data_IF_067709505523
#
_entry.id   IF_067709505523
#
_cell.length_a   1.000
_cell.length_b   1.000
_cell.length_c   1.000
_cell.angle_alpha   90.00
_cell.angle_beta   90.00
_cell.angle_gamma   90.00
#
_symmetry.space_group_name_H-M   'P 1'
#
loop_
_entity.id
_entity.type
_entity.pdbx_description
1 polymer ?
#
# COMPACT_ATOMS: atom_id res chain seq x y z
N UNK A 1 -17.82 1.59 3.51
CA UNK A 1 -16.85 1.31 2.39
C UNK A 1 -16.16 -0.16 2.95
N UNK A 2 -16.07 -1.29 2.77
CA UNK A 2 -16.21 -2.99 3.40
C UNK A 2 -14.04 -2.63 2.79
N UNK A 3 -13.45 -2.92 4.16
CA UNK A 3 -12.19 -2.74 4.76
C UNK A 3 -11.91 -4.30 3.93
N UNK A 4 -11.39 -4.08 2.63
CA UNK A 4 -11.17 -5.52 1.90
C UNK A 4 -10.33 -6.30 2.72
N UNK A 5 -9.30 -5.68 3.10
CA UNK A 5 -8.42 -6.47 4.12
C UNK A 5 -7.82 -5.16 5.13
N UNK A 6 -7.28 -6.26 6.41
CA UNK A 6 -6.72 -5.81 7.38
C UNK A 6 -5.15 -6.03 7.93
N UNK A 7 -4.03 -5.63 7.87
CA UNK A 7 -2.18 -6.13 7.74
C UNK A 7 -2.20 -5.79 9.14
N UNK A 8 -1.56 -6.29 10.31
CA UNK A 8 -0.52 -5.91 11.06
C UNK A 8 0.46 -5.39 10.67
N UNK A 9 1.00 -4.24 10.74
CA UNK A 9 2.10 -4.13 10.37
C UNK A 9 3.48 -3.69 11.42
N UNK A 10 4.58 -4.56 11.32
CA UNK A 10 5.77 -4.86 12.60
C UNK A 10 6.86 -3.53 12.28
N UNK A 11 6.89 -2.46 12.55
CA UNK A 11 7.74 -1.18 12.34
C UNK A 11 8.66 -1.59 12.82
N UNK A 12 9.91 -1.34 12.82
CA UNK A 12 11.00 -0.81 13.61
C UNK A 12 11.19 -0.09 14.83
N UNK A 13 11.63 0.18 15.53
CA UNK A 13 11.92 1.69 16.43
C UNK A 13 11.37 2.54 16.15
N UNK A 14 12.59 2.86 15.68
CA UNK A 14 12.64 3.80 14.23
C UNK A 14 11.55 4.68 12.99
N UNK A 15 10.89 3.28 12.24
CA UNK A 15 9.78 3.56 12.06
C UNK A 15 8.66 4.09 12.62
N UNK A 16 8.26 3.52 13.95
CA UNK A 16 7.00 3.25 14.67
C UNK A 16 7.46 4.98 15.59
N UNK A 17 8.60 5.43 15.72
CA UNK A 17 8.90 6.89 16.20
C UNK A 17 8.35 8.11 14.89
N UNK A 18 8.58 7.59 13.69
CA UNK A 18 8.34 8.35 12.59
C UNK A 18 6.84 8.52 12.59
N UNK A 19 6.42 7.45 12.23
CA UNK A 19 4.85 7.03 12.24
C UNK A 19 4.27 8.10 13.70
N UNK A 20 4.71 7.92 14.81
CA UNK A 20 4.02 8.58 15.84
C UNK A 20 3.98 10.22 15.61
N UNK A 21 5.41 9.89 15.34
CA UNK A 21 5.16 11.91 15.19
C UNK A 21 4.74 12.50 13.35
N UNK A 22 4.47 11.72 12.58
CA UNK A 22 3.48 11.94 11.70
C UNK A 22 2.21 11.83 12.21
N UNK A 23 1.69 11.11 12.57
CA UNK A 23 0.12 11.30 13.63
C UNK A 23 0.19 12.71 14.54
N UNK A 24 1.08 12.90 15.16
CA UNK A 24 1.31 14.58 15.86
C UNK A 24 1.27 15.67 14.98
N UNK A 25 1.86 16.11 13.78
CA UNK A 25 1.66 16.34 12.71
C UNK A 25 0.97 16.90 11.99
N UNK A 26 -0.24 15.81 11.57
CA UNK A 26 -1.43 15.68 10.96
C UNK A 26 -2.83 16.04 12.13
N UNK A 27 -2.50 15.86 13.61
CA UNK A 27 -2.83 16.00 14.20
C UNK A 27 -3.38 17.82 14.11
N UNK A 28 -1.57 18.41 14.40
CA UNK A 28 -1.98 19.57 14.67
C UNK A 28 -2.70 20.58 13.09
N UNK A 29 -2.18 19.88 11.75
CA UNK A 29 -2.71 20.11 10.58
C UNK A 29 -4.02 20.55 10.64
N UNK A 30 -4.52 19.17 11.22
CA UNK A 30 -6.22 19.73 11.37
C UNK A 30 -6.83 20.54 12.03
N UNK A 31 -5.63 20.82 13.20
CA UNK A 31 -6.36 21.55 14.49
C UNK A 31 -6.11 22.94 13.65
N UNK A 32 -5.28 23.56 13.26
CA UNK A 32 -4.60 24.60 12.54
C UNK A 32 -5.93 25.02 11.27
N UNK A 33 -6.13 23.88 10.19
CA UNK A 33 -7.04 23.91 9.29
C UNK A 33 -8.16 24.38 9.42
N UNK A 34 -8.83 24.19 11.00
CA UNK A 34 -10.20 24.32 11.42
C UNK A 34 -9.96 25.66 11.93
N UNK A 35 -9.08 26.26 12.78
CA UNK A 35 -8.38 27.49 13.66
C UNK A 35 -8.88 28.42 12.20
N UNK A 36 -8.13 27.80 11.33
CA UNK A 36 -8.28 29.10 9.92
C UNK A 36 -9.33 29.39 9.50
N UNK A 37 -10.19 28.21 9.37
CA UNK A 37 -11.57 28.71 9.30
C UNK A 37 -12.24 29.03 10.04
N UNK A 38 -12.37 29.07 10.89
CA UNK A 38 -12.92 29.86 12.17
C UNK A 38 -12.91 31.28 12.38
N UNK A 39 -11.42 31.51 12.37
CA UNK A 39 -11.20 32.98 12.41
C UNK A 39 -11.40 33.69 11.62
N UNK A 40 -11.72 33.15 10.05
CA UNK A 40 -11.67 33.57 8.92
C UNK A 40 -13.45 34.46 8.88
N UNK A 41 -14.23 33.23 9.32
CA UNK A 41 -15.35 33.40 9.12
C UNK A 41 -15.67 34.51 10.41
N UNK A 42 -15.06 34.27 11.71
CA UNK A 42 -15.53 35.65 12.73
C UNK A 42 -14.90 36.73 12.35
N UNK A 43 -14.04 36.77 11.77
CA UNK A 43 -13.21 37.85 11.13
C UNK A 43 -13.53 39.04 9.89
N UNK A 44 -14.37 38.19 9.08
CA UNK A 44 -14.61 38.51 7.33
C UNK A 44 -15.50 38.19 7.36
N UNK A 45 -16.13 37.03 7.90
CA UNK A 45 -17.08 36.14 6.85
C UNK A 45 -17.25 35.25 6.41
N UNK A 46 -15.71 35.12 5.76
CA UNK A 46 -15.84 34.53 4.35
C UNK A 46 -15.18 33.00 4.78
N UNK A 47 -15.62 31.74 3.57
CA UNK A 47 -15.08 30.57 4.07
C UNK A 47 -13.90 30.46 2.95
N UNK A 48 -13.21 29.72 3.89
CA UNK A 48 -11.65 28.98 3.40
C UNK A 48 -11.88 27.98 2.84
N UNK A 49 -11.67 27.65 1.15
CA UNK A 49 -12.05 26.88 1.06
C UNK A 49 -10.95 25.63 0.98
N UNK A 50 -10.84 24.26 0.19
CA UNK A 50 -10.08 22.95 0.75
C UNK A 50 -8.44 23.28 -0.19
N UNK A 51 -8.90 24.35 -1.42
CA UNK A 51 -7.88 24.84 -2.38
C UNK A 51 -7.12 25.82 -1.52
N UNK A 52 -7.36 26.51 -0.78
CA UNK A 52 -6.97 27.40 -0.24
C UNK A 52 -5.79 27.05 0.56
N UNK A 53 -6.26 26.07 1.68
CA UNK A 53 -5.40 25.40 2.56
C UNK A 53 -4.49 24.54 1.61
N UNK A 54 -4.76 23.66 1.06
CA UNK A 54 -4.08 23.17 -0.07
C UNK A 54 -2.64 24.07 -0.55
N UNK A 55 -3.34 25.41 -1.19
CA UNK A 55 -2.13 26.42 -1.12
C UNK A 55 -1.25 27.08 -0.08
N UNK A 56 -1.72 27.05 0.83
CA UNK A 56 -0.86 27.18 1.92
C UNK A 56 0.13 26.41 2.54
N UNK A 57 -0.43 24.77 2.25
CA UNK A 57 0.48 23.84 2.15
C UNK A 57 1.37 23.70 1.95
N UNK A 58 1.29 23.81 0.66
CA UNK A 58 2.56 23.96 -0.57
C UNK A 58 3.48 25.03 -0.40
N UNK A 59 3.08 26.12 0.13
CA UNK A 59 3.93 27.13 0.90
C UNK A 59 4.98 26.89 2.03
N UNK A 60 3.95 26.33 2.90
CA UNK A 60 4.23 26.02 4.44
C UNK A 60 5.69 24.44 4.36
N UNK A 61 5.06 24.08 2.70
CA UNK A 61 6.14 22.92 2.27
C UNK A 61 7.95 23.34 1.91
N UNK A 62 7.35 24.71 1.40
CA UNK A 62 8.73 25.43 0.95
C UNK A 62 9.88 25.85 1.82
N UNK A 63 8.98 26.80 3.21
CA UNK A 63 9.62 27.05 4.00
C UNK A 63 9.84 26.51 5.23
N UNK A 64 8.97 25.25 5.42
CA UNK A 64 9.73 24.10 6.93
C UNK A 64 9.92 22.88 6.31
N UNK A 65 10.93 22.73 7.49
CA UNK A 65 11.15 21.00 7.21
C UNK A 65 10.88 19.93 7.50
N UNK A 66 10.01 20.50 8.76
CA UNK A 66 8.88 19.42 9.66
C UNK A 66 7.65 18.58 8.28
N UNK A 67 7.06 20.30 7.59
CA UNK A 67 6.02 20.04 6.78
C UNK A 67 6.68 19.22 5.79
N UNK A 68 8.06 19.05 5.17
CA UNK A 68 8.77 18.22 4.10
C UNK A 68 8.78 17.02 4.46
N UNK A 69 9.30 16.40 6.05
CA UNK A 69 9.44 15.46 6.49
C UNK A 69 8.53 14.46 6.26
N UNK A 70 7.21 15.31 6.66
CA UNK A 70 5.45 14.36 6.37
C UNK A 70 5.23 14.05 5.16
N UNK A 71 4.83 13.00 4.39
CA UNK A 71 4.77 12.31 3.09
C UNK A 71 2.86 13.95 2.67
N UNK A 72 3.30 14.38 1.72
CA UNK A 72 2.46 15.31 1.35
C UNK A 72 0.64 14.68 1.02
N UNK A 73 1.21 13.08 0.43
CA UNK A 73 -0.60 12.49 0.82
C UNK A 73 -1.12 12.60 2.21
N UNK A 74 -0.46 12.38 2.86
CA UNK A 74 -1.30 11.86 4.48
C UNK A 74 -1.51 13.40 4.65
N UNK A 75 -1.19 14.30 4.36
CA UNK A 75 -1.48 15.98 4.93
C UNK A 75 -2.82 16.49 4.15
N UNK A 76 -2.47 16.12 2.55
CA UNK A 76 -3.93 16.20 1.79
C UNK A 76 -4.50 15.45 2.04
N UNK A 77 -5.09 14.23 2.54
CA UNK A 77 -6.07 13.31 2.92
C UNK A 77 -6.72 14.17 4.30
N UNK A 78 -5.32 14.70 5.09
CA UNK A 78 -6.05 15.19 6.55
C UNK A 78 -6.79 16.19 5.90
N UNK A 79 -6.46 17.25 5.39
CA UNK A 79 -7.81 18.32 4.97
C UNK A 79 -8.66 18.03 4.26
N UNK A 80 -8.58 16.73 3.65
CA UNK A 80 -9.63 16.48 2.75
C UNK A 80 -11.07 15.96 3.50
N UNK A 81 -10.53 15.05 5.10
CA UNK A 81 -11.00 14.90 5.97
C UNK A 81 -11.66 16.40 6.85
N UNK A 82 -10.87 17.41 7.31
CA UNK A 82 -11.38 18.04 7.95
C UNK A 82 -12.12 19.08 6.78
N UNK A 83 -12.56 19.18 5.18
CA UNK A 83 -13.08 19.82 4.73
C UNK A 83 -14.80 19.06 4.68
N UNK A 84 -14.53 17.39 4.69
CA UNK A 84 -15.50 16.79 4.63
C UNK A 84 -16.30 16.80 5.84
N UNK A 85 -15.73 16.94 6.95
CA UNK A 85 -16.21 17.53 8.14
C UNK A 85 -17.20 18.69 8.03
N UNK A 86 -16.30 19.67 7.77
CA UNK A 86 -17.33 21.13 7.16
C UNK A 86 -18.13 20.69 6.36
N UNK A 87 -18.41 19.93 5.39
CA UNK A 87 -19.14 19.68 4.27
C UNK A 87 -20.53 19.46 4.95
N UNK A 88 -20.29 18.00 5.76
CA UNK A 88 -21.72 17.75 6.51
C UNK A 88 -21.82 18.86 7.74
N UNK A 89 -21.30 19.34 8.18
CA UNK A 89 -21.45 20.38 9.16
C UNK A 89 -22.42 21.59 8.03
N UNK A 90 -22.30 22.11 7.54
CA UNK A 90 -22.58 22.85 6.55
C UNK A 90 -23.80 22.37 5.55
N UNK A 91 -24.07 21.03 5.47
CA UNK A 91 -25.30 20.44 4.64
C UNK A 91 -26.38 20.27 6.23
N UNK A 92 -26.12 19.83 7.48
CA UNK A 92 -26.82 20.07 8.27
C UNK A 92 -27.34 21.16 8.96
N UNK A 93 -26.84 22.21 8.97
CA UNK A 93 -27.06 23.92 8.89
C UNK A 93 -28.03 24.19 7.81
N UNK A 94 -28.55 23.77 6.61
CA UNK A 94 -29.22 23.90 5.40
C UNK A 94 -30.66 23.13 5.54
N UNK A 95 -30.55 22.00 6.18
CA UNK A 95 -31.31 21.42 6.29
C UNK A 95 -32.14 21.53 7.88
N UNK A 96 -31.62 22.52 8.68
CA UNK A 96 -32.71 22.76 9.51
C UNK A 96 -32.55 21.60 10.82
N UNK A 97 -31.39 20.91 10.65
CA UNK A 97 -31.21 19.36 12.01
C UNK A 97 -30.89 20.16 12.95
N UNK A 98 -31.40 19.46 14.20
CA UNK A 98 -31.57 19.88 15.56
C UNK A 98 -30.27 19.80 15.95
N UNK A 99 -29.29 18.60 15.54
CA UNK A 99 -27.89 18.17 15.79
C UNK A 99 -26.97 18.49 14.62
N UNK A 100 -26.73 20.09 14.90
CA UNK A 100 -25.89 20.53 13.45
C UNK A 100 -24.15 20.14 13.61
N UNK A 101 -23.80 20.67 15.15
CA UNK A 101 -22.79 19.89 15.68
C UNK A 101 -21.39 20.67 14.66
N UNK A 102 -20.72 21.65 14.92
CA UNK A 102 -19.53 22.15 14.48
C UNK A 102 -18.32 20.98 14.55
N UNK A 103 -17.25 20.89 13.77
CA UNK A 103 -16.36 20.06 13.51
C UNK A 103 -15.65 20.21 14.84
N UNK A 104 -14.86 19.14 15.91
CA UNK A 104 -13.80 19.06 17.24
C UNK A 104 -13.06 19.69 16.49
N UNK A 105 -12.45 19.89 17.95
CA UNK A 105 -10.59 19.82 17.96
C UNK A 105 -10.40 18.72 18.25
N UNK A 106 -9.10 18.16 17.25
CA UNK A 106 -8.67 16.70 17.91
C UNK A 106 -7.47 16.33 18.66
N UNK A 107 -7.68 15.92 20.07
CA UNK A 107 -6.51 15.76 20.75
C UNK A 107 -5.22 14.35 20.20
N UNK A 108 -5.98 13.70 19.37
CA UNK A 108 -5.05 12.93 18.68
C UNK A 108 -5.60 12.17 17.05
N UNK A 109 -4.62 11.70 16.59
CA UNK A 109 -4.84 11.03 15.34
C UNK A 109 -4.46 9.56 15.19
N UNK A 110 -4.93 8.80 14.38
CA UNK A 110 -4.71 7.08 14.95
C UNK A 110 -4.78 6.59 13.24
N UNK A 111 -5.30 7.36 12.19
CA UNK A 111 -5.22 6.49 10.78
C UNK A 111 -4.71 7.85 10.12
N UNK A 112 -3.47 6.63 9.27
CA UNK A 112 -3.11 7.22 7.98
C UNK A 112 -3.58 7.32 6.70
N UNK A 113 -4.07 7.74 6.11
CA UNK A 113 -4.65 7.78 4.54
C UNK A 113 -3.85 8.03 3.44
N UNK A 114 -4.34 6.96 2.18
CA UNK A 114 -2.96 7.90 1.15
C UNK A 114 -3.76 6.50 0.01
N UNK A 115 -3.74 7.44 -1.42
CA UNK A 115 -3.95 6.71 -2.63
C UNK A 115 -2.81 6.03 -3.11
N UNK A 116 -2.98 4.92 -3.11
CA UNK A 116 -2.29 3.98 -4.17
C UNK A 116 -1.70 4.35 -5.73
N UNK A 117 -2.63 5.36 -6.04
CA UNK A 117 -2.73 5.46 -7.79
C UNK A 117 -1.46 6.67 -7.78
N UNK A 118 -0.59 7.26 -6.71
CA UNK A 118 1.18 7.93 -7.23
C UNK A 118 2.15 6.73 -6.92
N UNK A 119 2.03 5.98 -6.84
CA UNK A 119 3.20 4.73 -6.93
C UNK A 119 3.35 4.44 -8.62
N UNK A 120 2.22 4.20 -8.72
CA UNK A 120 2.94 3.12 -10.83
C UNK A 120 3.46 4.26 -11.41
N UNK A 121 3.08 5.92 -11.14
CA UNK A 121 3.79 6.70 -12.12
C UNK A 121 5.30 7.26 -11.42
N UNK A 122 5.45 6.97 -9.99
CA UNK A 122 7.33 7.52 -9.41
C UNK A 122 7.58 6.80 -10.00
N UNK A 123 7.29 5.26 -10.04
CA UNK A 123 8.13 4.15 -10.21
C UNK A 123 9.02 4.57 -11.85
N UNK A 124 8.14 4.84 -12.26
CA UNK A 124 8.26 4.54 -13.91
C UNK A 124 9.23 6.33 -14.45
N UNK A 125 9.30 6.71 -13.35
CA UNK A 125 9.99 8.07 -13.76
C UNK A 125 11.33 8.45 -13.02
N UNK A 126 11.62 7.58 -12.03
CA UNK A 126 12.97 7.56 -11.64
C UNK A 126 14.03 6.92 -11.93
N UNK A 127 13.73 5.62 -13.02
CA UNK A 127 14.70 5.00 -13.40
C UNK A 127 15.57 5.80 -14.50
N UNK A 128 17.20 6.64 -13.85
CA UNK A 128 17.92 7.10 -15.19
C UNK A 128 18.67 5.49 -15.10
N UNK A 129 18.86 5.28 -16.52
CA UNK A 129 19.84 4.63 -17.58
C UNK A 129 20.59 2.58 -16.99
N UNK A 130 19.77 2.58 -15.89
CA UNK A 130 20.52 1.38 -15.36
C UNK A 130 19.28 0.32 -14.54
N UNK A 131 18.40 0.68 -14.02
CA UNK A 131 17.31 -0.10 -13.74
C UNK A 131 16.14 -0.29 -14.57
N UNK A 132 16.07 -1.30 -15.25
CA UNK A 132 14.65 -1.95 -15.85
C UNK A 132 13.46 -2.25 -15.09
N UNK A 133 12.60 -1.45 -14.66
CA UNK A 133 11.33 -1.72 -13.84
C UNK A 133 10.31 -2.71 -14.56
N UNK A 134 10.40 -3.67 -14.21
CA UNK A 134 9.32 -5.06 -15.26
C UNK A 134 8.26 -5.29 -14.39
N UNK A 135 7.39 -4.69 -15.05
CA UNK A 135 5.26 -5.13 -14.11
C UNK A 135 5.21 -6.45 -14.46
N UNK A 136 4.78 -6.75 -13.56
CA UNK A 136 4.50 -8.04 -13.43
C UNK A 136 2.71 -8.70 -13.07
N UNK A 137 1.98 -9.36 -13.44
CA UNK A 137 0.85 -10.15 -12.74
C UNK A 137 1.38 -10.79 -11.28
N UNK A 138 0.86 -9.73 -10.44
CA UNK A 138 0.73 -10.78 -8.59
C UNK A 138 -0.46 -12.01 -8.49
N UNK A 139 -0.80 -11.95 -9.40
CA UNK A 139 -1.88 -13.03 -9.22
C UNK A 139 -0.90 -14.70 -8.63
N UNK A 140 -2.04 -15.08 -7.46
CA UNK A 140 -1.61 -16.59 -6.94
C UNK A 140 -0.31 -16.55 -6.19
N UNK A 141 0.77 -15.06 -5.82
CA UNK A 141 2.17 -15.27 -5.96
C UNK A 141 1.87 -15.45 -4.27
N UNK A 142 1.22 -14.86 -3.30
CA UNK A 142 1.04 -15.71 -1.75
C UNK A 142 0.76 -17.17 -1.74
N UNK A 143 0.00 -17.60 -2.63
CA UNK A 143 -0.62 -18.94 -2.73
C UNK A 143 0.05 -20.53 -3.58
N UNK A 144 1.76 -19.46 -4.06
CA UNK A 144 2.34 -20.49 -4.93
C UNK A 144 3.89 -20.80 -4.10
N UNK A 145 4.64 -22.14 -3.82
CA UNK A 145 5.49 -21.84 -3.50
C UNK A 145 6.53 -21.44 -4.32
N UNK A 146 7.58 -20.45 -4.07
CA UNK A 146 8.80 -20.10 -4.57
C UNK A 146 10.36 -21.11 -4.42
N UNK A 147 9.98 -22.23 -4.49
CA UNK A 147 11.29 -23.21 -4.31
C UNK A 147 10.67 -24.36 -5.64
N UNK A 148 9.87 -24.90 -5.24
CA UNK A 148 9.19 -25.98 -6.05
C UNK A 148 8.02 -25.23 -6.77
N UNK A 149 7.42 -24.72 -8.29
CA UNK A 149 6.05 -23.41 -8.32
C UNK A 149 5.06 -24.39 -7.95
N UNK A 150 4.67 -25.39 -6.56
CA UNK A 150 3.03 -25.92 -6.53
C UNK A 150 2.78 -25.28 -5.39
N UNK A 151 1.41 -24.93 -6.29
CA UNK A 151 0.37 -24.23 -5.37
C UNK A 151 -0.28 -24.55 -4.25
N UNK A 152 -0.45 -23.88 -3.07
CA UNK A 152 -1.28 -24.63 -2.05
C UNK A 152 -2.31 -25.16 -1.91
N UNK A 153 -3.01 -26.36 -2.02
CA UNK A 153 -4.01 -27.07 -2.49
C UNK A 153 -5.03 -26.94 -1.28
N UNK A 154 -5.16 -25.98 -0.73
CA UNK A 154 -6.04 -25.21 -0.02
C UNK A 154 -5.69 -23.76 -0.62
N UNK A 155 -6.76 -23.06 -0.46
CA UNK A 155 -6.85 -21.33 -0.56
C UNK A 155 -6.44 -20.44 0.93
N UNK A 156 -4.94 -20.48 1.25
CA UNK A 156 -5.04 -20.02 2.23
C UNK A 156 -5.41 -18.40 2.39
N UNK A 157 -6.31 -18.52 3.85
CA UNK A 157 -6.59 -17.15 4.24
C UNK A 157 -5.61 -16.17 4.85
N UNK A 158 -6.08 -15.12 4.80
CA UNK A 158 -4.77 -13.84 5.14
C UNK A 158 -4.55 -14.52 7.05
N UNK A 159 -4.81 -15.02 7.82
CA UNK A 159 -4.26 -14.95 8.99
C UNK A 159 -3.21 -15.93 8.75
N UNK A 160 -3.26 -16.74 7.74
CA UNK A 160 -2.15 -17.52 7.47
C UNK A 160 -0.58 -16.68 6.72
N UNK A 161 0.28 -16.09 8.05
CA UNK A 161 1.15 -16.04 8.03
C UNK A 161 2.52 -16.64 7.20
N UNK A 162 2.59 -18.10 7.32
CA UNK A 162 3.60 -19.10 6.79
C UNK A 162 2.98 -19.66 6.13
N UNK A 163 4.11 -19.58 4.88
CA UNK A 163 3.89 -20.56 3.41
C UNK A 163 4.51 -21.87 4.27
N UNK A 164 3.43 -22.84 3.78
CA UNK A 164 4.16 -23.97 4.21
C UNK A 164 3.80 -25.04 3.17
N UNK A 165 4.93 -25.31 2.34
CA UNK A 165 4.99 -26.33 0.95
C UNK A 165 4.87 -27.60 0.78
N UNK A 166 3.56 -28.62 1.18
CA UNK A 166 3.29 -29.98 1.10
C UNK A 166 3.96 -30.59 0.28
N UNK A 167 4.59 -29.75 -1.17
CA UNK A 167 5.50 -31.05 -2.37
C UNK A 167 6.72 -31.09 -1.89
N UNK A 168 7.75 -29.61 -1.00
CA UNK A 168 8.91 -29.41 -1.09
C UNK A 168 9.69 -29.30 0.21
N UNK A 169 8.38 -29.18 1.34
CA UNK A 169 8.90 -29.03 2.34
C UNK A 169 8.99 -27.62 2.87
N UNK A 170 9.19 -26.39 1.97
CA UNK A 170 9.39 -25.10 2.36
C UNK A 170 8.82 -24.28 3.38
N UNK A 171 9.07 -23.66 4.16
CA UNK A 171 8.48 -23.37 5.42
C UNK A 171 9.12 -22.06 5.30
N UNK A 172 8.76 -20.65 5.09
CA UNK A 172 8.98 -19.74 5.30
C UNK A 172 7.82 -18.44 5.44
N UNK A 173 8.13 -17.45 5.69
CA UNK A 173 7.48 -16.18 6.08
C UNK A 173 6.35 -16.23 4.26
N UNK A 174 5.06 -16.09 4.28
CA UNK A 174 4.43 -15.93 3.48
C UNK A 174 4.60 -14.55 2.17
N UNK A 175 5.37 -13.57 2.80
CA UNK A 175 5.20 -12.44 1.83
C UNK A 175 6.38 -12.42 1.37
N UNK A 176 7.19 -12.97 2.14
CA UNK A 176 8.51 -13.06 1.83
C UNK A 176 8.46 -13.99 0.37
N UNK A 177 7.45 -15.31 0.71
CA UNK A 177 7.89 -16.51 -0.37
C UNK A 177 7.06 -15.61 -1.69
N UNK A 178 5.55 -14.51 -1.08
CA UNK A 178 5.52 -13.99 -2.68
C UNK A 178 6.40 -13.45 -2.93
N UNK A 179 7.07 -12.12 -2.52
CA UNK A 179 8.13 -11.63 -2.59
C UNK A 179 9.23 -11.74 -3.70
N UNK A 180 9.39 -13.53 -3.68
CA UNK A 180 10.54 -14.34 -4.13
C UNK A 180 9.53 -14.30 -5.58
N UNK A 181 8.49 -14.88 -5.54
CA UNK A 181 7.63 -15.01 -6.93
C UNK A 181 7.63 -14.03 -8.04
N UNK A 182 7.16 -13.42 -6.91
CA UNK A 182 7.25 -11.48 -8.08
C UNK A 182 8.79 -11.45 -8.59
N UNK A 183 10.14 -11.37 -7.54
CA UNK A 183 11.06 -11.43 -8.36
C UNK A 183 11.48 -12.63 -9.56
N UNK A 184 10.97 -13.74 -9.07
CA UNK A 184 11.29 -14.79 -10.32
C UNK A 184 10.40 -14.20 -11.59
N UNK A 185 9.09 -13.68 -11.44
CA UNK A 185 7.82 -13.23 -12.67
C UNK A 185 8.91 -11.88 -13.53
N UNK A 186 9.97 -11.39 -12.56
CA UNK A 186 10.59 -9.90 -13.17
C UNK A 186 11.76 -10.55 -13.92
N UNK A 187 12.52 -11.68 -13.25
CA UNK A 187 13.75 -12.02 -13.89
C UNK A 187 13.07 -12.77 -15.70
N UNK A 188 12.29 -13.48 -15.37
CA UNK A 188 12.11 -13.70 -16.71
C UNK A 188 11.47 -12.61 -17.68
N UNK A 189 10.52 -11.80 -17.26
CA UNK A 189 10.09 -10.85 -18.09
C UNK A 189 11.62 -10.14 -18.48
N UNK A 190 12.64 -9.75 -17.96
CA UNK A 190 13.50 -9.45 -18.49
C UNK A 190 14.23 -9.72 -19.22
N UNK A 191 14.35 -11.49 -19.10
CA UNK A 191 15.11 -12.24 -20.43
C UNK A 191 13.70 -12.47 -21.61
N UNK A 192 12.60 -11.46 -21.50
CA UNK A 192 12.19 -12.04 -22.74
C UNK A 192 11.61 -13.36 -22.12
N UNK A 193 11.29 -13.88 -21.50
CA UNK A 193 10.74 -15.76 -21.34
C UNK A 193 9.62 -15.15 -20.85
N UNK A 194 8.29 -15.86 -21.12
CA UNK A 194 7.09 -16.03 -21.26
C UNK A 194 7.11 -16.83 -19.98
N UNK A 195 6.80 -16.45 -18.84
CA UNK A 195 6.21 -16.77 -17.77
C UNK A 195 4.88 -17.93 -17.70
N UNK A 196 5.18 -19.42 -18.03
CA UNK A 196 4.06 -20.25 -18.12
C UNK A 196 3.49 -19.99 -16.81
N UNK A 197 2.15 -19.97 -16.39
CA UNK A 197 1.91 -20.06 -15.32
C UNK A 197 0.80 -21.29 -15.42
N UNK A 198 0.56 -21.76 -16.43
CA UNK A 198 -0.26 -23.13 -17.10
C UNK A 198 0.38 -24.46 -16.24
N UNK A 199 1.92 -24.26 -15.57
CA UNK A 199 2.63 -25.27 -15.18
C UNK A 199 2.55 -25.30 -13.56
N UNK A 200 1.78 -24.23 -13.23
CA UNK A 200 1.72 -23.85 -11.59
C UNK A 200 0.18 -23.64 -11.12
N UNK A 201 -0.92 -24.22 -11.54
CA UNK A 201 -2.39 -24.30 -11.21
C UNK A 201 -2.52 -25.69 -10.81
N UNK A 202 -1.94 -26.90 -11.71
CA UNK A 202 -1.75 -27.83 -10.81
C UNK A 202 -2.12 -28.33 -9.54
N UNK A 203 -3.22 -28.26 -8.58
CA UNK A 203 -3.17 -28.37 -7.02
C UNK A 203 -2.13 -29.74 -6.65
N UNK A 204 -2.34 -30.64 -7.94
CA UNK A 204 -2.32 -32.14 -7.62
C UNK A 204 -1.70 -32.74 -9.09
N UNK A 205 -1.23 -34.54 -8.93
CA UNK A 205 -1.34 -34.75 -10.30
C UNK A 205 -1.90 -34.85 -10.94
N UNK A 206 -3.39 -34.73 -10.50
CA UNK A 206 -4.74 -35.03 -11.38
C UNK A 206 -5.20 -34.15 -12.36
N UNK A 207 -4.72 -32.73 -11.85
CA UNK A 207 -4.96 -31.49 -11.89
C UNK A 207 -3.97 -31.17 -13.27
N UNK A 208 -3.04 -31.99 -13.23
CA UNK A 208 -1.73 -31.96 -14.02
C UNK A 208 -2.36 -32.34 -15.78
N UNK A 209 -2.48 -33.76 -15.05
CA UNK A 209 -3.21 -34.60 -16.36
C UNK A 209 -4.56 -34.05 -16.86
N UNK A 210 -5.62 -33.72 -16.18
CA UNK A 210 -6.47 -32.87 -16.90
C UNK A 210 -6.41 -31.65 -17.84
N UNK A 211 -5.24 -30.75 -17.55
CA UNK A 211 -4.88 -29.63 -18.34
C UNK A 211 -3.71 -30.65 -19.09
N UNK A 212 -3.48 -31.49 -19.45
CA UNK A 212 -2.16 -32.77 -20.44
C UNK A 212 -0.94 -31.88 -20.18
N UNK A 213 -0.49 -31.46 -18.93
CA UNK A 213 0.75 -31.27 -18.43
C UNK A 213 1.64 -32.33 -17.59
N UNK A 214 0.99 -33.44 -17.67
CA UNK A 214 1.48 -34.71 -17.19
C UNK A 214 3.17 -34.86 -17.76
N UNK A 215 3.84 -34.18 -18.30
CA UNK A 215 5.09 -34.35 -19.19
C UNK A 215 5.79 -33.34 -18.71
N UNK A 216 5.36 -32.27 -18.77
CA UNK A 216 5.47 -30.59 -18.40
C UNK A 216 6.68 -30.73 -17.45
N UNK A 217 8.02 -30.37 -16.87
CA UNK A 217 8.88 -30.57 -16.69
C UNK A 217 9.20 -29.10 -15.93
N UNK A 218 8.75 -29.12 -14.40
CA UNK A 218 9.30 -28.22 -13.67
C UNK A 218 10.46 -27.47 -13.75
N UNK A 219 10.37 -26.41 -14.43
CA UNK A 219 11.42 -26.09 -14.97
C UNK A 219 11.79 -24.48 -13.33
N UNK A 220 12.49 -25.79 -12.22
CA UNK A 220 13.39 -24.60 -11.11
C UNK A 220 14.36 -24.09 -11.68
N UNK A 221 13.76 -22.78 -11.68
CA UNK A 221 14.73 -21.34 -12.17
C UNK A 221 16.09 -21.17 -12.09
N UNK A 222 16.40 -22.16 -10.96
CA UNK A 222 17.53 -22.59 -9.91
C UNK A 222 18.28 -23.66 -10.17
N UNK A 223 18.02 -24.92 -10.53
CA UNK A 223 18.50 -26.00 -11.11
C UNK A 223 20.51 -25.55 -10.96
N UNK A 224 20.70 -24.63 -11.64
CA UNK A 224 22.29 -23.98 -11.98
C UNK A 224 22.72 -23.03 -11.02
N UNK A 225 21.85 -22.28 -10.64
CA UNK A 225 22.23 -20.90 -9.83
C UNK A 225 22.51 -20.73 -7.94
N UNK A 226 22.03 -22.33 -7.16
CA UNK A 226 22.03 -22.47 -5.83
C UNK A 226 23.91 -22.95 -6.11
N UNK A 227 24.91 -23.99 -6.92
CA UNK A 227 25.58 -24.24 -6.51
C UNK A 227 27.09 -23.74 -7.12
N UNK A 228 26.59 -22.08 -7.02
CA UNK A 228 27.97 -21.34 -7.42
C UNK A 228 27.67 -20.21 -6.16
N UNK A 229 28.71 -21.12 -4.89
CA UNK A 229 29.03 -19.69 -3.98
C UNK A 229 29.66 -18.19 -4.15
N UNK A 230 29.12 -17.47 -5.33
CA UNK A 230 29.63 -16.40 -5.28
C UNK A 230 29.01 -15.34 -6.07
N UNK A 231 28.36 -14.52 -4.99
CA UNK A 231 27.73 -13.08 -5.51
C UNK A 231 29.10 -12.01 -5.58
#
# INVERSE_FOLDING_TARGET
MRLTFQYPVYPTKTQETTLLGWFDHLCELQNSARHDRLVAYETEGVFVSLSDQQTLLTQAREKYDDFRAVPQDFQNHTLRRTDKAFAAFRKRCKNGDAQKGYPRHKKRVRSLTWSLRKYSKVVRKKTKDTDKFHQVDPKNTSQTCSCCGQKSPEKLSLSVKTFSCQSCGLSMDRDHNAAINILLRAACAHRGERWVTDLYEARNMNEARDAGLENARQLLLFDELLTSPSL
#
